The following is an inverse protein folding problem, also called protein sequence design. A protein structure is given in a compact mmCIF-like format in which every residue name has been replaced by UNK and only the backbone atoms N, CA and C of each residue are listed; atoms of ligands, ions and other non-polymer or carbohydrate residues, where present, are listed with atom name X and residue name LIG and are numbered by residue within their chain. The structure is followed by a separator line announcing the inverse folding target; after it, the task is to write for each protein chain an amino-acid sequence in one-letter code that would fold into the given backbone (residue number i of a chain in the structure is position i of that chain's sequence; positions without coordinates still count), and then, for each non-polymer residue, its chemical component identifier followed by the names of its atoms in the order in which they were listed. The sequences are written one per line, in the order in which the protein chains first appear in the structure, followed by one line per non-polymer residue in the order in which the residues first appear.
data_IF_671413695621
#
_entry.id   IF_671413695621
#
_cell.length_a   1.000
_cell.length_b   1.000
_cell.length_c   1.000
_cell.angle_alpha   90.00
_cell.angle_beta   90.00
_cell.angle_gamma   90.00
#
_symmetry.space_group_name_H-M   'P 1'
#
loop_
_entity.id
_entity.type
_entity.pdbx_description
1 polymer ?
#
# COMPACT_ATOMS: atom_id res chain seq x y z
N UNK A 1 -58.66 -4.32 32.30
CA UNK A 1 -57.69 -4.89 33.35
C UNK A 1 -56.83 -5.90 32.32
N UNK A 2 -55.09 -5.51 32.51
CA UNK A 2 -54.34 -6.54 31.80
C UNK A 2 -53.56 -5.86 30.83
N UNK A 3 -52.29 -5.86 31.16
CA UNK A 3 -51.50 -5.27 30.03
C UNK A 3 -50.70 -5.97 29.52
N UNK A 4 -49.87 -5.12 27.96
CA UNK A 4 -48.78 -5.48 27.25
C UNK A 4 -48.48 -4.66 26.32
N UNK A 5 -47.56 -3.35 27.32
CA UNK A 5 -45.85 -4.15 26.88
C UNK A 5 -45.78 -3.86 25.46
N UNK A 6 -44.55 -2.55 25.55
CA UNK A 6 -43.71 -2.26 24.53
C UNK A 6 -42.93 -3.25 23.15
N UNK A 7 -43.15 -2.77 22.11
CA UNK A 7 -41.87 -2.85 21.26
C UNK A 7 -41.43 -1.83 20.60
N UNK A 8 -40.40 -0.52 21.23
CA UNK A 8 -39.73 0.03 20.33
C UNK A 8 -38.95 -0.65 19.46
N UNK A 9 -39.07 -0.63 18.09
CA UNK A 9 -38.02 -0.76 17.07
C UNK A 9 -37.34 0.87 17.05
N UNK A 10 -36.47 0.11 17.67
CA UNK A 10 -35.02 0.99 17.49
C UNK A 10 -34.14 0.40 16.08
N UNK A 11 -34.47 1.66 15.13
CA UNK A 11 -33.60 1.27 13.98
C UNK A 11 -32.45 1.31 14.47
N UNK A 12 -31.40 0.33 14.45
CA UNK A 12 -30.29 0.56 14.48
C UNK A 12 -29.90 1.17 12.69
N UNK A 13 -29.60 2.36 12.38
CA UNK A 13 -28.90 3.07 11.52
C UNK A 13 -27.54 2.66 11.49
N UNK A 14 -27.09 1.50 10.63
CA UNK A 14 -25.61 1.23 10.64
C UNK A 14 -24.93 2.78 10.02
N UNK A 15 -24.41 3.42 10.68
CA UNK A 15 -23.50 4.22 10.10
C UNK A 15 -22.57 3.75 8.62
N UNK A 16 -22.99 4.10 7.43
CA UNK A 16 -22.24 3.77 6.32
C UNK A 16 -21.19 5.05 6.52
N UNK A 17 -19.91 4.77 7.25
CA UNK A 17 -18.77 5.32 7.28
C UNK A 17 -18.87 5.77 5.64
N UNK A 18 -19.18 6.95 4.84
CA UNK A 18 -19.31 7.57 3.73
C UNK A 18 -17.63 7.85 3.97
N UNK A 19 -16.80 7.07 2.72
CA UNK A 19 -15.72 6.97 2.66
C UNK A 19 -15.81 8.23 1.36
N UNK A 20 -15.57 9.76 1.61
CA UNK A 20 -15.47 10.25 0.13
C UNK A 20 -14.99 9.85 -0.74
N UNK A 21 -15.48 9.46 -2.10
CA UNK A 21 -14.85 8.90 -3.14
C UNK A 21 -14.09 9.83 -3.45
N UNK A 22 -12.91 9.23 -3.87
CA UNK A 22 -11.26 10.18 -4.22
C UNK A 22 -12.26 11.17 -5.61
N UNK A 23 -11.95 12.68 -5.26
CA UNK A 23 -12.14 12.84 -6.89
C UNK A 23 -11.90 12.75 -8.14
N UNK A 24 -10.80 12.28 -8.24
CA UNK A 24 -10.37 11.43 -9.47
C UNK A 24 -9.48 9.82 -8.84
N UNK A 25 -9.20 9.11 -10.15
CA UNK A 25 -8.72 8.18 -9.74
C UNK A 25 -6.97 8.81 -9.64
N UNK A 26 -6.72 9.74 -10.01
CA UNK A 26 -5.23 10.15 -10.05
C UNK A 26 -4.78 10.57 -8.52
N UNK A 27 -6.08 11.53 -8.19
CA UNK A 27 -5.95 12.24 -6.50
C UNK A 27 -5.64 10.95 -5.63
N UNK A 28 -6.46 9.67 -5.85
CA UNK A 28 -6.96 8.90 -5.06
C UNK A 28 -5.35 7.91 -4.86
N UNK A 29 -4.36 8.09 -6.22
CA UNK A 29 -3.39 7.23 -6.73
C UNK A 29 -1.91 7.93 -5.76
N UNK A 30 -2.16 9.18 -6.26
CA UNK A 30 -1.57 10.31 -5.12
C UNK A 30 -1.11 10.29 -3.79
N UNK A 31 -2.60 10.59 -3.39
CA UNK A 31 -2.75 10.28 -1.99
C UNK A 31 -1.93 8.81 -1.52
N UNK A 32 -2.80 7.82 -2.24
CA UNK A 32 -2.22 6.43 -1.44
C UNK A 32 -0.66 6.10 -1.57
N UNK A 33 0.63 6.97 -2.55
CA UNK A 33 1.24 6.37 -2.43
C UNK A 33 2.47 7.69 -1.44
N UNK A 34 1.78 8.67 -1.10
CA UNK A 34 1.99 9.64 -0.03
C UNK A 34 1.84 8.86 1.43
N UNK A 35 1.02 8.19 1.16
CA UNK A 35 0.88 7.17 2.61
C UNK A 35 1.51 6.07 2.68
N UNK A 36 1.52 5.65 2.05
CA UNK A 36 2.56 4.12 1.59
C UNK A 36 3.87 4.64 2.00
N UNK A 37 4.62 5.49 1.50
CA UNK A 37 5.31 6.37 1.49
C UNK A 37 6.13 6.63 3.09
N UNK A 38 4.89 7.55 3.71
CA UNK A 38 5.16 7.35 5.09
C UNK A 38 5.38 5.94 5.99
N UNK A 39 4.16 4.86 5.44
CA UNK A 39 4.72 3.55 6.24
C UNK A 39 6.22 3.26 5.96
N UNK A 40 6.81 3.47 5.16
CA UNK A 40 8.14 2.77 4.75
C UNK A 40 9.04 3.79 5.64
N UNK A 41 8.62 5.22 5.92
CA UNK A 41 9.83 5.98 6.68
C UNK A 41 10.04 5.22 8.03
N UNK A 42 9.75 4.21 8.35
CA UNK A 42 9.82 3.61 9.78
C UNK A 42 10.73 2.45 9.70
N UNK A 43 10.83 2.45 8.57
CA UNK A 43 11.79 1.03 7.97
C UNK A 43 13.37 1.11 8.65
N UNK A 44 14.05 0.93 9.40
CA UNK A 44 15.48 1.35 9.60
C UNK A 44 16.57 1.16 8.31
N UNK A 45 16.27 -0.50 7.96
CA UNK A 45 17.31 -0.93 6.53
C UNK A 45 17.20 -0.11 5.19
N UNK A 46 16.16 0.10 5.16
CA UNK A 46 15.71 0.20 3.94
C UNK A 46 16.53 2.04 3.85
N UNK A 47 16.52 3.00 4.85
CA UNK A 47 17.14 4.55 4.87
C UNK A 47 18.59 4.07 5.15
N UNK A 48 18.96 2.81 4.66
CA UNK A 48 20.85 3.56 5.24
C UNK A 48 21.40 2.97 3.72
N UNK A 49 22.81 4.15 4.07
CA UNK A 49 23.43 4.41 2.61
C UNK A 49 23.79 3.92 1.80
N UNK A 50 24.52 2.92 1.71
CA UNK A 50 25.22 2.02 1.74
C UNK A 50 23.67 0.82 1.02
N UNK A 51 24.13 0.36 -0.09
CA UNK A 51 23.09 -1.02 -0.60
C UNK A 51 22.97 -2.23 -0.23
N UNK A 52 24.65 -2.65 0.18
CA UNK A 52 24.54 -3.39 1.40
C UNK A 52 24.37 -3.55 2.61
N UNK A 53 24.50 -2.86 3.35
CA UNK A 53 23.75 -2.20 3.74
C UNK A 53 22.59 -2.20 4.06
N UNK A 54 21.38 -2.44 3.33
CA UNK A 54 20.39 -2.03 3.49
C UNK A 54 19.72 -3.69 3.03
N UNK A 55 20.50 -4.91 3.04
CA UNK A 55 20.40 -5.81 3.19
C UNK A 55 19.63 -6.49 4.86
N UNK A 56 19.04 -7.60 4.41
CA UNK A 56 18.44 -7.52 6.34
C UNK A 56 16.52 -7.92 5.99
N UNK A 57 16.33 -8.09 7.80
CA UNK A 57 14.92 -8.03 7.82
C UNK A 57 14.68 -7.48 8.65
N UNK A 58 13.30 -6.68 8.92
CA UNK A 58 12.90 -6.06 10.02
C UNK A 58 11.22 -6.18 9.83
N UNK A 59 10.71 -6.05 11.36
CA UNK A 59 9.16 -6.16 11.02
C UNK A 59 9.24 -4.62 11.82
N UNK A 60 8.00 -3.37 11.43
CA UNK A 60 7.59 -2.44 12.16
C UNK A 60 6.21 -2.98 12.11
N UNK A 61 5.63 -2.57 13.44
CA UNK A 61 4.16 -2.19 13.70
C UNK A 61 3.66 -0.79 12.99
N UNK A 62 2.12 -1.15 12.94
CA UNK A 62 1.60 -0.37 12.56
C UNK A 62 1.33 1.03 13.36
N UNK A 63 0.36 2.19 13.12
CA UNK A 63 0.17 3.21 14.18
C UNK A 63 -0.99 2.43 15.14
N UNK A 64 -1.53 1.55 14.75
CA UNK A 64 -3.12 1.23 15.25
C UNK A 64 -2.89 -0.38 14.95
N UNK A 65 -2.67 -1.07 14.33
CA UNK A 65 -2.53 -2.32 14.55
C UNK A 65 -1.60 -3.22 13.18
N UNK A 66 -1.98 -4.15 13.29
CA UNK A 66 -0.78 -4.95 12.10
C UNK A 66 0.68 -5.16 12.07
N UNK A 67 1.52 -5.36 10.80
CA UNK A 67 2.89 -5.27 10.86
C UNK A 67 3.11 -4.66 9.24
N UNK A 68 3.93 -3.99 8.89
CA UNK A 68 5.09 -4.11 8.07
C UNK A 68 6.40 -5.05 8.33
N UNK A 69 6.24 -6.23 7.00
CA UNK A 69 7.64 -6.79 7.20
C UNK A 69 8.19 -6.27 5.99
N UNK A 70 9.81 -6.66 5.90
CA UNK A 70 10.66 -5.45 5.04
C UNK A 70 11.69 -7.29 4.89
N UNK A 71 12.51 -7.60 3.56
CA UNK A 71 13.47 -8.62 4.06
C UNK A 71 14.46 -8.25 2.50
N UNK A 72 15.55 -8.35 2.40
CA UNK A 72 16.15 -7.55 1.12
C UNK A 72 17.31 -9.01 1.10
N UNK A 73 17.08 -9.51 0.26
CA UNK A 73 17.91 -10.75 -0.24
C UNK A 73 18.97 -10.20 -1.26
N UNK A 74 20.52 -10.51 -1.43
CA UNK A 74 20.84 -10.81 -2.33
C UNK A 74 21.05 -12.47 -3.45
N UNK A 75 20.21 -12.30 -4.59
CA UNK A 75 20.16 -13.56 -5.08
C UNK A 75 21.00 -13.72 -6.57
N UNK A 76 21.48 -14.24 -6.32
CA UNK A 76 23.08 -14.20 -7.93
C UNK A 76 23.83 -12.33 -7.99
N UNK A 77 23.40 -12.08 -9.38
CA UNK A 77 23.88 -10.68 -9.62
C UNK A 77 22.89 -9.56 -9.30
N UNK A 78 21.91 -9.46 -8.19
CA UNK A 78 21.10 -9.08 -8.27
C UNK A 78 20.30 -8.99 -6.64
N UNK A 79 19.99 -8.04 -6.55
CA UNK A 79 18.66 -8.02 -5.29
C UNK A 79 17.33 -8.26 -5.38
N UNK A 80 16.24 -9.05 -4.30
CA UNK A 80 14.83 -9.28 -4.12
C UNK A 80 14.50 -8.58 -3.43
N UNK A 81 13.75 -7.16 -3.10
CA UNK A 81 13.30 -6.80 -1.70
C UNK A 81 11.58 -6.89 -1.67
N UNK A 82 11.16 -7.49 -0.46
CA UNK A 82 10.18 -7.63 0.38
C UNK A 82 9.52 -7.45 1.24
N UNK A 83 8.52 -6.30 0.84
CA UNK A 83 7.45 -5.46 1.74
C UNK A 83 6.29 -6.05 1.77
N UNK A 84 6.21 -6.48 2.70
CA UNK A 84 4.92 -7.13 3.00
C UNK A 84 4.11 -6.49 3.82
N UNK A 85 2.70 -6.29 4.08
CA UNK A 85 1.97 -5.65 4.94
C UNK A 85 0.76 -6.64 5.18
N UNK A 86 0.69 -6.86 6.90
CA UNK A 86 -0.16 -7.80 7.24
C UNK A 86 -0.89 -6.94 8.44
N UNK A 87 -2.57 -6.48 7.69
CA UNK A 87 -3.57 -5.80 8.09
C UNK A 87 -2.70 -4.44 9.06
N UNK A 88 -1.69 -3.63 8.28
CA UNK A 88 -1.03 -2.60 9.01
C UNK A 88 -2.06 -1.34 9.02
N UNK A 89 -2.26 -0.83 10.03
CA UNK A 89 -3.63 0.01 10.31
C UNK A 89 -2.52 1.66 10.62
N UNK A 90 -2.72 2.79 10.25
CA UNK A 90 -1.98 3.77 10.17
C UNK A 90 -2.38 4.18 11.04
N UNK A 91 -2.32 5.69 11.67
CA UNK A 91 -2.80 6.48 12.72
C UNK A 91 -4.40 7.29 11.81
N UNK A 92 -4.58 7.10 10.82
CA UNK A 92 -5.66 7.48 9.75
C UNK A 92 -6.49 6.87 9.28
N UNK A 93 -6.26 5.82 9.88
CA UNK A 93 -7.20 4.21 9.77
C UNK A 93 -7.21 3.76 8.13
N UNK A 94 -6.08 4.09 7.56
CA UNK A 94 -5.70 3.13 6.07
C UNK A 94 -4.98 1.88 6.30
N UNK A 95 -6.06 0.86 6.04
CA UNK A 95 -5.21 -0.70 6.32
C UNK A 95 -4.98 -1.19 5.30
N UNK A 96 -3.43 -1.63 5.35
CA UNK A 96 -2.54 -2.19 4.04
C UNK A 96 -2.58 -3.85 4.21
N UNK A 97 -3.12 -4.58 3.33
CA UNK A 97 -3.11 -5.96 3.45
C UNK A 97 -1.90 -6.19 2.09
N UNK A 98 -0.90 -7.34 1.88
CA UNK A 98 -0.73 -7.66 0.58
C UNK A 98 1.23 -7.65 0.94
N UNK A 99 1.68 -7.29 -0.60
CA UNK A 99 3.41 -7.65 -0.50
C UNK A 99 3.45 -6.56 -1.76
N UNK A 100 4.63 -6.13 -2.11
CA UNK A 100 4.85 -5.38 -3.18
C UNK A 100 6.71 -5.74 -3.40
N UNK A 101 6.96 -6.87 -3.95
CA UNK A 101 8.14 -7.70 -4.17
C UNK A 101 9.16 -6.70 -5.46
N UNK A 102 10.06 -6.17 -4.93
CA UNK A 102 11.37 -5.91 -6.14
C UNK A 102 12.23 -6.75 -6.65
N UNK A 103 12.14 -7.04 -7.81
CA UNK A 103 13.70 -8.07 -8.28
C UNK A 103 14.33 -6.51 -8.85
N UNK A 104 15.87 -6.62 -8.59
CA UNK A 104 16.77 -6.03 -9.25
C UNK A 104 17.81 -6.45 -9.72
N UNK A 105 18.53 -6.20 -10.91
CA UNK A 105 19.85 -6.74 -11.26
C UNK A 105 21.44 -5.89 -10.71
N UNK A 106 22.45 -6.08 -10.80
CA UNK A 106 23.41 -5.34 -10.38
C UNK A 106 23.70 -3.86 -11.31
N UNK A 107 22.92 -3.49 -12.23
CA UNK A 107 23.01 -2.23 -12.94
C UNK A 107 21.62 -1.76 -12.21
N UNK A 108 20.88 -1.69 -11.34
CA UNK A 108 19.61 -1.47 -10.23
C UNK A 108 18.48 -1.53 -11.15
N UNK A 109 18.50 -2.24 -12.77
CA UNK A 109 17.51 -2.33 -13.02
C UNK A 109 16.47 -3.18 -12.93
N UNK A 110 14.98 -3.55 -12.92
CA UNK A 110 14.51 -4.44 -12.13
C UNK A 110 12.69 -4.55 -12.78
N UNK A 111 11.69 -5.42 -11.89
CA UNK A 111 10.28 -5.02 -12.24
C UNK A 111 10.19 -5.14 -10.64
N UNK A 112 9.01 -4.60 -10.63
CA UNK A 112 7.99 -4.83 -9.35
C UNK A 112 6.84 -5.83 -9.46
N UNK A 113 6.32 -6.19 -8.77
CA UNK A 113 5.54 -7.67 -8.75
C UNK A 113 4.94 -7.84 -7.21
N UNK A 114 3.84 -8.11 -7.24
CA UNK A 114 2.11 -7.85 -5.82
C UNK A 114 1.49 -6.86 -6.16
N UNK A 115 0.11 -7.00 -5.37
CA UNK A 115 -0.42 -6.21 -5.15
C UNK A 115 -0.52 -5.54 -3.21
N UNK A 116 -1.14 -4.67 -3.12
CA UNK A 116 -1.64 -4.11 -1.89
C UNK A 116 -3.16 -3.66 -1.85
N UNK A 117 -3.54 -4.43 -1.01
CA UNK A 117 -5.26 -4.16 -0.85
C UNK A 117 -5.62 -3.42 0.51
N UNK A 118 -5.83 -1.82 -0.01
CA UNK A 118 -6.42 -1.15 1.01
C UNK A 118 -7.72 -1.37 1.22
N UNK A 119 -7.70 -1.37 2.92
CA UNK A 119 -8.99 -1.28 3.15
C UNK A 119 -9.34 -0.15 4.39
N UNK A 120 -10.22 -0.11 5.09
CA UNK A 120 -10.38 0.84 5.82
C UNK A 120 -11.31 2.55 5.14
N UNK A 121 -10.69 3.45 5.59
CA UNK A 121 -11.29 4.87 5.16
C UNK A 121 -11.52 5.02 3.54
N UNK A 122 -10.43 4.32 2.68
CA UNK A 122 -10.69 4.72 1.26
C UNK A 122 -10.14 3.45 0.75
N UNK A 123 -10.96 2.58 -0.07
CA UNK A 123 -10.63 0.83 0.34
C UNK A 123 -10.30 0.95 -1.61
N UNK A 124 -9.29 0.36 -1.73
CA UNK A 124 -8.72 -0.08 -3.21
C UNK A 124 -7.94 -1.01 -3.49
N UNK A 125 -7.58 -1.30 -4.46
CA UNK A 125 -6.53 -2.35 -4.84
C UNK A 125 -5.41 -1.73 -5.71
N UNK A 126 -4.29 -1.92 -5.58
CA UNK A 126 -3.14 -1.61 -6.46
C UNK A 126 -2.25 -2.54 -6.97
N UNK A 127 -2.06 -2.67 -7.92
CA UNK A 127 -1.11 -4.10 -8.37
C UNK A 127 -0.11 -3.22 -9.08
N UNK A 128 1.26 -3.64 -9.04
CA UNK A 128 2.60 -3.56 -9.13
C UNK A 128 3.04 -3.89 -10.61
N UNK A 129 2.16 -5.46 -11.11
CA UNK A 129 3.18 -6.14 -12.34
C UNK A 129 3.76 -5.29 -13.25
N UNK A 130 3.09 -4.11 -13.32
CA UNK A 130 3.38 -3.83 -14.84
C UNK A 130 4.17 -2.58 -14.64
N UNK A 131 5.21 -2.51 -13.59
CA UNK A 131 6.10 -1.21 -13.05
C UNK A 131 7.68 -1.80 -13.35
N UNK A 132 7.90 -1.36 -13.97
CA UNK A 132 9.51 -1.36 -14.50
C UNK A 132 11.03 -0.54 -13.42
N UNK A 133 11.68 -0.91 -13.31
CA UNK A 133 12.74 -0.10 -12.41
C UNK A 133 13.55 0.29 -13.36
N UNK A 134 13.86 1.65 -13.27
CA UNK A 134 15.84 1.97 -14.16
C UNK A 134 16.53 2.02 -13.17
N UNK A 135 17.82 2.45 -12.77
CA UNK A 135 18.41 2.76 -12.17
C UNK A 135 18.39 2.91 -10.51
N UNK A 136 17.55 2.04 -9.94
CA UNK A 136 16.89 1.96 -8.46
C UNK A 136 15.86 2.75 -8.28
N UNK A 137 14.99 3.23 -9.39
CA UNK A 137 13.71 4.13 -9.18
C UNK A 137 12.84 3.45 -10.50
N UNK A 138 11.15 3.57 -10.22
CA UNK A 138 10.11 3.17 -11.22
C UNK A 138 10.68 4.21 -12.35
N UNK A 139 10.74 3.60 -13.79
CA UNK A 139 11.29 4.57 -14.72
C UNK A 139 10.09 4.77 -15.99
N UNK A 140 9.22 3.21 -15.62
CA UNK A 140 8.46 3.28 -16.99
C UNK A 140 7.22 2.11 -16.59
N UNK A 141 6.40 2.21 -17.29
CA UNK A 141 5.15 1.00 -16.82
C UNK A 141 4.11 1.48 -16.21
N UNK A 142 3.14 0.78 -15.45
CA UNK A 142 1.82 1.65 -15.24
C UNK A 142 1.68 0.62 -13.76
N UNK A 143 0.84 1.43 -12.75
CA UNK A 143 0.20 0.90 -11.80
C UNK A 143 -1.31 0.60 -12.15
N UNK A 144 -2.27 -0.29 -12.14
CA UNK A 144 -3.21 -1.35 -11.65
C UNK A 144 -4.26 -0.81 -10.79
N UNK A 145 -5.25 0.12 -10.65
CA UNK A 145 -5.87 0.74 -9.31
C UNK A 145 -7.51 0.29 -9.48
N UNK A 146 -7.50 -0.57 -9.02
CA UNK A 146 -8.86 -1.29 -8.51
C UNK A 146 -10.02 -0.49 -7.77
N UNK A 147 -10.74 0.48 -8.20
CA UNK A 147 -11.76 1.13 -6.99
C UNK A 147 -12.87 0.27 -6.68
N UNK A 148 -13.33 0.05 -5.59
CA UNK A 148 -14.80 -1.10 -5.24
C UNK A 148 -15.77 -0.83 -6.32
N UNK A 149 -16.33 -1.54 -7.14
CA UNK A 149 -17.50 -1.05 -7.90
C UNK A 149 -16.88 -0.32 -8.97
N UNK A 150 -15.92 -0.38 -9.25
CA UNK A 150 -15.47 0.57 -10.99
C UNK A 150 -14.03 -0.36 -11.76
N UNK A 151 -14.32 -0.58 -13.05
CA UNK A 151 -13.14 -0.81 -13.92
C UNK A 151 -11.72 -0.87 -13.04
N UNK A 152 -10.66 -1.51 -13.37
CA UNK A 152 -9.38 -1.34 -12.96
C UNK A 152 -8.56 0.18 -14.12
N UNK A 153 -8.78 0.98 -13.17
CA UNK A 153 -7.59 2.04 -13.95
C UNK A 153 -6.07 2.23 -13.97
N UNK A 154 -5.36 2.21 -15.26
CA UNK A 154 -4.51 2.41 -15.61
C UNK A 154 -3.43 3.74 -14.84
N UNK A 155 -2.65 3.98 -14.19
CA UNK A 155 -2.34 5.31 -13.43
C UNK A 155 -0.77 5.49 -13.72
N UNK A 156 -0.01 6.07 -14.59
CA UNK A 156 1.32 6.27 -14.98
C UNK A 156 2.28 6.37 -13.47
N UNK A 157 3.25 5.57 -13.66
CA UNK A 157 4.35 5.28 -12.91
C UNK A 157 4.81 6.72 -12.16
N UNK A 158 4.30 8.15 -13.00
CA UNK A 158 4.93 9.17 -12.97
C UNK A 158 4.36 9.64 -11.72
N UNK A 159 3.05 9.56 -11.07
CA UNK A 159 2.49 9.63 -9.90
C UNK A 159 2.92 9.17 -8.44
N UNK A 160 3.50 8.25 -8.81
CA UNK A 160 4.92 7.42 -7.52
C UNK A 160 5.97 8.49 -7.31
N UNK A 161 6.11 8.96 -8.58
CA UNK A 161 7.19 10.04 -8.77
C UNK A 161 6.87 12.06 -7.78
N UNK A 162 5.47 11.80 -8.40
CA UNK A 162 4.63 12.97 -7.93
C UNK A 162 4.69 12.91 -6.11
N UNK A 163 4.48 11.82 -5.91
CA UNK A 163 4.15 11.49 -4.18
C UNK A 163 5.24 11.54 -3.43
N UNK A 164 6.78 11.85 -3.92
CA UNK A 164 7.67 11.54 -3.29
C UNK A 164 8.70 13.13 -3.20
N UNK A 165 8.03 13.62 -4.07
CA UNK A 165 8.38 15.52 -3.98
C UNK A 165 7.15 16.39 -2.51
#
# INVERSE_FOLDING_TARGET
MKKLVCLIFAFWIAAAVFAEAPASAEDYTLNYFKKLNKTQEKLTYMHKKSSLAKVGTETVNGGISGTLFYDVKIKGLGAVVTLRYTNYCDEEGWIYDGEIITHSNMAQNGKFSGTIKVSGVSPAEVCYDNVIMQKGSPADGFYLLTLPGKQPAKMDYKLYLESTK
#
